data_IF_294866897605
#
_entry.id   IF_294866897605
#
_cell.length_a   1.000
_cell.length_b   1.000
_cell.length_c   1.000
_cell.angle_alpha   90.00
_cell.angle_beta   90.00
_cell.angle_gamma   90.00
#
_symmetry.space_group_name_H-M   'P 1'
#
loop_
_entity.id
_entity.type
_entity.pdbx_description
1 polymer ?
#
# COMPACT_ATOMS: atom_id res chain seq x y z
N UNK A 1 -27.96 10.17 4.21
CA UNK A 1 -27.99 9.20 3.44
C UNK A 1 -27.10 7.84 3.65
N UNK A 2 -27.40 7.58 4.75
CA UNK A 2 -26.29 6.28 5.35
C UNK A 2 -27.55 5.03 5.70
N UNK A 3 -27.26 4.35 4.81
CA UNK A 3 -28.43 2.91 4.80
C UNK A 3 -27.34 1.64 4.90
N UNK A 4 -27.87 1.06 6.25
CA UNK A 4 -27.08 -0.78 6.84
C UNK A 4 -27.57 -1.46 5.87
N UNK A 5 -28.68 -1.38 4.52
CA UNK A 5 -29.01 -2.67 3.88
C UNK A 5 -28.22 -2.64 2.41
N UNK A 6 -28.18 -3.74 1.87
CA UNK A 6 -28.13 -3.42 0.26
C UNK A 6 -28.37 -2.69 -0.41
N UNK A 7 -29.70 -2.56 -0.03
CA UNK A 7 -30.86 -1.58 -0.94
C UNK A 7 -31.24 -0.90 0.27
N UNK A 8 -31.32 0.16 -0.18
CA UNK A 8 -32.24 1.31 1.03
C UNK A 8 -32.87 2.26 -0.17
N UNK A 9 -34.00 3.31 0.56
CA UNK A 9 -34.65 4.42 -0.24
C UNK A 9 -35.09 5.23 1.08
N UNK A 10 -35.05 6.35 0.37
CA UNK A 10 -35.73 7.54 1.14
C UNK A 10 -36.35 8.36 -0.05
N UNK A 11 -37.68 8.77 0.44
CA UNK A 11 -38.55 9.30 -0.54
C UNK A 11 -39.16 9.14 -1.86
N UNK A 12 -38.63 9.19 -2.93
CA UNK A 12 -38.68 8.96 -4.31
C UNK A 12 -37.75 8.42 -4.52
N UNK A 13 -36.39 8.52 -4.37
CA UNK A 13 -34.95 8.16 -4.51
C UNK A 13 -34.59 6.45 -3.75
N UNK A 14 -34.35 5.29 -4.38
CA UNK A 14 -34.11 3.92 -3.70
C UNK A 14 -32.85 3.94 -4.21
N UNK A 15 -31.75 3.32 -3.81
CA UNK A 15 -30.50 3.00 -4.39
C UNK A 15 -29.46 1.68 -3.63
N UNK A 16 -29.06 0.98 -4.46
CA UNK A 16 -28.47 -0.37 -3.96
C UNK A 16 -27.22 -0.23 -4.62
N UNK A 17 -26.35 -1.06 -3.80
CA UNK A 17 -25.13 -1.61 -4.06
C UNK A 17 -24.73 -2.90 -4.50
N UNK A 18 -23.93 -2.55 -5.53
CA UNK A 18 -23.84 -3.65 -6.88
C UNK A 18 -22.67 -4.22 -6.77
N UNK A 19 -22.28 -5.51 -6.78
CA UNK A 19 -21.31 -6.15 -7.09
C UNK A 19 -20.49 -6.59 -8.36
N UNK A 20 -21.45 -6.08 -9.47
CA UNK A 20 -21.38 -6.54 -10.55
C UNK A 20 -22.56 -5.35 -11.81
N UNK A 21 -22.19 -5.87 -12.97
CA UNK A 21 -23.15 -5.18 -13.85
C UNK A 21 -23.26 -5.85 -15.11
N UNK A 22 -24.51 -6.22 -15.60
CA UNK A 22 -24.90 -6.66 -16.95
C UNK A 22 -23.52 -6.75 -18.38
N UNK A 23 -22.63 -7.33 -18.64
CA UNK A 23 -21.63 -7.53 -19.85
C UNK A 23 -22.53 -6.12 -20.68
N UNK A 24 -23.58 -6.18 -21.36
CA UNK A 24 -23.79 -5.32 -21.97
C UNK A 24 -24.38 -4.04 -21.81
N UNK A 25 -24.24 -3.10 -21.83
CA UNK A 25 -24.63 -1.61 -21.04
C UNK A 25 -26.01 -1.57 -21.61
N UNK A 26 -26.68 -2.09 -22.92
CA UNK A 26 -28.41 -2.28 -23.29
C UNK A 26 -29.05 -2.91 -22.46
N UNK A 27 -28.68 -3.88 -21.28
CA UNK A 27 -29.20 -4.56 -20.55
C UNK A 27 -29.72 -4.02 -18.87
N UNK A 28 -30.78 -3.77 -18.71
CA UNK A 28 -31.15 -2.88 -17.75
C UNK A 28 -31.54 -4.31 -16.69
N UNK A 29 -30.80 -3.27 -15.52
CA UNK A 29 -31.09 -3.84 -13.88
C UNK A 29 -32.43 -3.76 -13.57
N UNK A 30 -33.42 -4.84 -13.44
CA UNK A 30 -34.61 -4.83 -12.90
C UNK A 30 -34.85 -5.60 -11.58
N UNK A 31 -35.88 -5.52 -10.94
CA UNK A 31 -36.07 -6.22 -9.77
C UNK A 31 -36.26 -7.86 -10.15
N UNK A 32 -36.18 -8.02 -11.40
CA UNK A 32 -35.95 -9.75 -11.82
C UNK A 32 -34.48 -10.25 -11.62
N UNK A 33 -33.77 -9.40 -11.84
CA UNK A 33 -32.04 -9.74 -12.14
C UNK A 33 -31.28 -9.06 -11.54
N UNK A 34 -31.78 -8.03 -10.09
CA UNK A 34 -30.92 -7.39 -9.02
C UNK A 34 -30.24 -8.63 -8.17
N UNK A 35 -31.01 -9.32 -7.74
CA UNK A 35 -30.11 -10.06 -7.11
C UNK A 35 -28.83 -11.07 -8.00
N UNK A 36 -28.61 -11.07 -9.10
CA UNK A 36 -27.37 -11.41 -9.53
C UNK A 36 -26.06 -10.57 -9.18
N UNK A 37 -26.58 -9.34 -8.93
CA UNK A 37 -26.06 -7.96 -9.40
C UNK A 37 -25.52 -7.26 -7.92
N UNK A 38 -26.23 -7.28 -7.53
CA UNK A 38 -26.47 -7.08 -5.68
C UNK A 38 -25.54 -7.46 -4.75
N UNK A 39 -24.64 -6.40 -3.99
CA UNK A 39 -23.83 -7.10 -3.16
C UNK A 39 -24.43 -7.65 -2.12
N UNK A 40 -23.40 -8.31 -1.25
CA UNK A 40 -24.13 -9.19 0.43
C UNK A 40 -25.02 -8.27 1.35
N UNK A 41 -25.80 -9.06 1.56
CA UNK A 41 -26.64 -7.95 2.35
C UNK A 41 -25.91 -7.93 3.72
N UNK A 42 -24.83 -9.03 4.43
CA UNK A 42 -24.00 -8.87 5.46
C UNK A 42 -23.26 -8.16 5.11
N UNK A 43 -23.03 -6.59 5.64
CA UNK A 43 -21.98 -5.67 6.06
C UNK A 43 -20.65 -5.56 5.12
N UNK A 44 -19.85 -6.52 6.23
CA UNK A 44 -18.57 -6.85 6.53
C UNK A 44 -18.35 -7.33 4.77
N UNK A 45 -19.14 -8.43 4.17
CA UNK A 45 -19.12 -9.15 2.41
C UNK A 45 -19.39 -8.17 1.69
N UNK A 46 -20.56 -7.20 2.03
CA UNK A 46 -21.01 -5.97 1.01
C UNK A 46 -20.30 -5.15 0.94
N UNK A 47 -19.63 -5.14 2.09
CA UNK A 47 -18.54 -3.59 1.74
C UNK A 47 -17.56 -3.69 0.78
N UNK A 48 -16.88 -5.09 0.98
CA UNK A 48 -15.92 -5.38 0.65
C UNK A 48 -16.34 -5.79 -1.22
N UNK A 49 -17.32 -6.53 -1.53
CA UNK A 49 -17.89 -7.14 -2.45
C UNK A 49 -18.69 -5.86 -3.69
N UNK A 50 -18.69 -4.58 -2.82
CA UNK A 50 -19.65 -3.59 -3.59
C UNK A 50 -18.65 -2.70 -4.69
N UNK A 51 -18.86 -2.71 -5.96
CA UNK A 51 -18.18 -1.71 -6.87
C UNK A 51 -19.19 -0.91 -7.66
N UNK A 52 -20.37 -0.58 -7.68
CA UNK A 52 -21.73 -0.10 -8.20
C UNK A 52 -22.48 0.42 -7.30
N UNK A 53 -23.08 1.85 -7.40
CA UNK A 53 -24.06 2.52 -6.90
C UNK A 53 -25.63 2.70 -8.24
N UNK A 54 -26.40 1.80 -7.85
CA UNK A 54 -27.41 1.94 -8.91
C UNK A 54 -28.72 2.66 -8.06
N UNK A 55 -28.80 4.05 -8.33
CA UNK A 55 -29.60 5.13 -7.94
C UNK A 55 -30.84 5.01 -8.85
N UNK A 56 -32.10 4.92 -8.32
CA UNK A 56 -33.52 4.81 -9.15
C UNK A 56 -34.20 5.70 -8.65
N UNK A 57 -35.11 6.53 -9.36
CA UNK A 57 -35.90 7.39 -9.10
C UNK A 57 -37.35 6.95 -9.47
N UNK A 58 -38.40 6.84 -8.38
CA UNK A 58 -39.95 6.73 -8.39
C UNK A 58 -40.57 7.54 -9.62
N UNK A 59 -41.28 6.41 -10.41
CA UNK A 59 -41.62 6.93 -11.60
C UNK A 59 -42.96 8.26 -11.40
N UNK A 60 -42.47 9.21 -12.28
CA UNK A 60 -43.52 10.38 -11.56
C UNK A 60 -44.40 10.75 -12.70
N UNK A 61 -45.88 10.62 -13.04
CA UNK A 61 -46.82 11.03 -13.68
C UNK A 61 -46.94 12.46 -14.44
N UNK A 62 -47.09 12.30 -15.58
CA UNK A 62 -47.17 13.18 -16.52
C UNK A 62 -48.54 13.50 -17.49
N UNK A 63 -49.07 14.56 -17.42
CA UNK A 63 -49.67 14.91 -18.44
C UNK A 63 -49.58 15.43 -19.69
N UNK A 64 -49.72 15.03 -21.39
CA UNK A 64 -49.43 15.72 -22.12
C UNK A 64 -49.97 16.96 -22.06
N UNK A 65 -49.40 18.39 -23.18
CA UNK A 65 -50.39 19.32 -22.85
C UNK A 65 -50.98 19.24 -24.13
N UNK A 66 -50.46 18.74 -25.11
CA UNK A 66 -51.54 18.48 -26.22
C UNK A 66 -52.09 17.16 -26.40
N UNK A 67 -53.09 16.37 -26.72
CA UNK A 67 -54.04 15.48 -26.83
C UNK A 67 -52.81 14.14 -27.67
N UNK A 68 -52.91 13.39 -27.10
CA UNK A 68 -51.67 12.73 -27.69
C UNK A 68 -52.43 11.28 -28.88
N UNK A 69 -53.86 11.19 -28.63
CA UNK A 69 -55.11 11.04 -29.80
C UNK A 69 -54.84 12.00 -31.02
N UNK A 70 -54.58 13.22 -31.02
CA UNK A 70 -53.72 13.71 -32.24
C UNK A 70 -52.65 13.13 -32.90
N UNK A 71 -51.95 12.17 -32.62
CA UNK A 71 -51.31 11.65 -33.12
C UNK A 71 -51.41 10.09 -33.68
N UNK A 72 -51.39 9.34 -32.84
CA UNK A 72 -52.40 8.19 -32.77
C UNK A 72 -53.92 8.05 -32.05
N UNK A 73 -54.74 7.48 -32.50
CA UNK A 73 -56.08 7.51 -32.24
C UNK A 73 -56.10 6.51 -30.82
N UNK A 74 -56.94 6.70 -29.63
CA UNK A 74 -56.32 5.87 -28.88
C UNK A 74 -55.48 5.63 -27.52
N UNK A 75 -54.66 6.88 -28.08
CA UNK A 75 -53.39 7.06 -27.29
C UNK A 75 -53.68 7.69 -26.04
N UNK A 76 -52.77 7.14 -25.02
CA UNK A 76 -53.32 7.65 -23.42
C UNK A 76 -52.66 9.10 -23.56
N UNK A 77 -52.94 10.40 -22.86
CA UNK A 77 -52.49 11.53 -22.52
C UNK A 77 -52.08 12.13 -21.20
N UNK A 78 -51.82 10.49 -20.80
CA UNK A 78 -50.33 10.52 -19.60
C UNK A 78 -49.79 9.38 -19.64
N UNK A 79 -48.40 10.02 -18.92
CA UNK A 79 -47.32 8.88 -19.20
C UNK A 79 -46.76 8.91 -17.59
N UNK A 80 -45.54 7.52 -17.60
CA UNK A 80 -44.50 7.90 -16.35
C UNK A 80 -43.28 8.41 -16.52
N UNK A 81 -42.62 9.07 -16.15
CA UNK A 81 -41.18 9.43 -16.22
C UNK A 81 -40.51 8.62 -15.02
N UNK A 82 -39.73 8.17 -15.09
CA UNK A 82 -38.44 7.23 -14.17
C UNK A 82 -37.08 7.67 -15.07
N UNK A 83 -36.49 7.73 -13.81
CA UNK A 83 -34.77 7.42 -14.32
C UNK A 83 -33.84 6.20 -13.27
N UNK A 84 -33.09 5.90 -14.21
CA UNK A 84 -32.35 5.10 -13.65
C UNK A 84 -30.79 5.38 -13.85
N UNK A 85 -29.91 5.57 -12.59
CA UNK A 85 -28.69 5.74 -12.75
C UNK A 85 -27.54 4.62 -12.21
N UNK A 86 -26.12 4.64 -12.74
CA UNK A 86 -25.69 3.71 -12.51
C UNK A 86 -24.06 4.25 -12.52
N UNK A 87 -23.58 4.40 -11.04
CA UNK A 87 -21.90 4.63 -10.85
C UNK A 87 -21.47 3.84 -10.46
N UNK A 88 -19.97 3.34 -11.28
CA UNK A 88 -18.90 2.78 -10.04
C UNK A 88 -17.70 3.86 -10.40
N UNK A 89 -16.98 3.04 -9.16
CA UNK A 89 -15.31 4.00 -9.45
C UNK A 89 -14.35 2.90 -10.21
N UNK A 90 -13.44 3.45 -11.56
CA UNK A 90 -12.81 2.96 -12.04
C UNK A 90 -11.73 3.84 -11.24
N UNK A 91 -11.07 2.94 -9.98
CA UNK A 91 -9.98 3.61 -8.90
C UNK A 91 -8.70 3.10 -9.86
N UNK A 92 -7.65 3.60 -10.03
CA UNK A 92 -6.86 3.42 -10.63
C UNK A 92 -5.51 3.88 -9.51
N UNK A 93 -4.49 3.26 -9.09
CA UNK A 93 -3.36 3.23 -8.87
C UNK A 93 -2.01 3.76 -9.45
N UNK A 94 -1.98 5.28 -9.39
CA UNK A 94 -0.87 5.78 -10.27
C UNK A 94 0.50 5.79 -9.23
N UNK A 95 1.88 6.24 -9.44
CA UNK A 95 2.88 5.96 -8.96
C UNK A 95 3.35 5.33 -7.90
N UNK A 96 3.10 3.75 -8.50
CA UNK A 96 2.95 3.12 -7.11
C UNK A 96 4.47 2.14 -7.28
N UNK A 97 4.72 1.45 -6.62
CA UNK A 97 5.69 0.40 -6.25
C UNK A 97 5.46 -0.45 -6.96
N UNK A 98 5.56 -1.69 -7.60
CA UNK A 98 4.76 -2.61 -8.62
C UNK A 98 5.42 -3.68 -7.98
N UNK A 99 4.33 -3.36 -6.82
CA UNK A 99 4.89 -4.90 -5.75
C UNK A 99 3.02 -5.21 -5.38
N UNK A 100 2.88 -6.97 -5.06
CA UNK A 100 2.11 -7.20 -4.31
C UNK A 100 2.83 -8.12 -2.80
N UNK A 101 1.69 -7.87 -1.93
CA UNK A 101 1.88 -8.28 -0.62
C UNK A 101 1.01 -9.50 -0.13
N UNK A 102 1.12 -10.61 0.26
CA UNK A 102 0.67 -11.65 0.77
C UNK A 102 0.06 -10.89 1.93
N UNK A 103 -1.36 -10.78 2.23
CA UNK A 103 -2.11 -10.43 3.09
C UNK A 103 -1.47 -11.29 4.42
N UNK A 104 -0.59 -9.86 5.49
CA UNK A 104 0.25 -10.81 6.75
C UNK A 104 -0.75 -11.01 7.86
N UNK A 105 -2.54 -10.63 7.36
CA UNK A 105 -3.99 -10.46 8.05
C UNK A 105 -4.65 -11.61 7.71
N UNK A 106 -4.48 -11.93 6.38
CA UNK A 106 -5.18 -13.53 5.61
C UNK A 106 -6.10 -14.11 6.77
N UNK A 107 -7.39 -14.31 6.89
CA UNK A 107 -8.36 -15.01 7.50
C UNK A 107 -8.79 -16.12 6.71
N UNK A 108 -8.85 -17.26 7.61
CA UNK A 108 -8.75 -18.61 7.21
C UNK A 108 -10.16 -18.75 6.71
N UNK A 109 -10.89 -19.91 6.54
CA UNK A 109 -12.17 -20.64 6.71
C UNK A 109 -12.89 -20.66 8.18
N UNK A 110 -11.78 -20.73 8.79
CA UNK A 110 -12.88 -20.66 10.08
C UNK A 110 -12.67 -19.45 10.88
N UNK A 111 -12.12 -17.92 10.54
CA UNK A 111 -11.95 -16.86 10.72
C UNK A 111 -10.72 -16.47 11.80
N UNK A 112 -10.03 -17.41 11.73
CA UNK A 112 -8.98 -17.25 11.98
C UNK A 112 -7.48 -16.63 11.43
N UNK A 113 -6.19 -16.33 12.09
CA UNK A 113 -5.03 -15.68 11.32
C UNK A 113 -3.92 -16.47 12.26
N UNK A 114 -2.73 -16.55 11.77
CA UNK A 114 -1.11 -16.49 12.43
C UNK A 114 -0.90 -15.01 12.69
N UNK A 115 -1.74 -14.06 12.87
CA UNK A 115 -1.62 -12.84 13.18
C UNK A 115 -2.63 -12.64 13.94
N UNK A 116 -2.15 -13.15 15.32
CA UNK A 116 -3.22 -12.71 16.30
C UNK A 116 -5.09 -12.53 15.96
N UNK A 117 -5.32 -12.91 15.08
CA UNK A 117 -6.75 -13.15 14.93
C UNK A 117 -7.61 -11.78 14.88
N UNK A 118 -6.69 -10.84 13.95
CA UNK A 118 -6.75 -9.33 13.54
C UNK A 118 -6.97 -9.08 12.17
N UNK A 119 -8.15 -8.58 11.61
CA UNK A 119 -8.34 -8.44 9.99
C UNK A 119 -7.35 -6.84 9.35
N UNK A 120 -7.09 -6.87 8.36
CA UNK A 120 -6.30 -5.41 7.48
C UNK A 120 -6.90 -4.78 8.09
N UNK A 121 -8.25 -3.92 8.19
CA UNK A 121 -8.81 -2.82 8.80
C UNK A 121 -8.06 -2.66 10.60
N UNK A 122 -8.25 -3.62 11.15
CA UNK A 122 -8.09 -3.67 12.49
C UNK A 122 -6.83 -3.86 12.87
N UNK A 123 -5.54 -3.92 12.16
CA UNK A 123 -4.43 -4.11 11.88
C UNK A 123 -3.88 -2.61 12.14
N UNK A 124 -4.52 -1.18 11.09
CA UNK A 124 -4.33 0.08 10.91
C UNK A 124 -5.10 0.83 11.98
N UNK A 125 -5.99 0.23 12.59
CA UNK A 125 -6.80 0.66 13.40
C UNK A 125 -6.47 0.66 15.39
N UNK A 126 -6.17 -0.43 15.61
CA UNK A 126 -5.84 -0.72 16.59
C UNK A 126 -4.33 -0.64 16.81
N UNK A 127 -3.94 0.29 17.89
CA UNK A 127 -2.55 0.65 17.99
C UNK A 127 -1.17 0.22 18.31
N UNK A 128 -1.97 -0.92 19.13
CA UNK A 128 -1.07 -2.04 19.60
C UNK A 128 -0.75 -3.05 18.43
N UNK A 129 -1.45 -3.39 17.45
CA UNK A 129 -1.35 -4.13 16.40
C UNK A 129 -0.79 -3.49 15.45
N UNK A 130 -1.56 -1.72 15.04
CA UNK A 130 -0.53 -1.39 13.98
C UNK A 130 0.93 -0.80 13.92
N UNK A 131 1.57 -0.76 15.16
CA UNK A 131 3.19 -0.78 15.47
C UNK A 131 3.96 -2.18 15.13
N UNK A 132 3.08 -3.44 14.44
CA UNK A 132 3.60 -4.76 14.95
C UNK A 132 5.23 -4.61 13.05
N UNK A 133 6.11 -5.09 13.86
CA UNK A 133 7.58 -5.02 12.49
C UNK A 133 6.51 -6.02 11.86
N UNK A 134 6.88 -6.00 10.22
CA UNK A 134 6.64 -7.83 9.30
C UNK A 134 7.71 -7.59 8.69
N UNK A 135 8.34 -9.18 8.23
CA UNK A 135 9.10 -9.76 7.88
C UNK A 135 8.20 -10.06 6.33
N UNK A 136 8.60 -9.32 5.54
CA UNK A 136 8.34 -9.55 3.88
C UNK A 136 9.57 -10.54 3.42
N UNK A 137 8.96 -11.70 3.06
CA UNK A 137 10.04 -12.77 1.93
C UNK A 137 9.66 -12.24 0.56
N UNK A 138 10.87 -12.82 -0.36
CA UNK A 138 9.98 -12.72 -1.56
C UNK A 138 9.30 -14.16 -1.46
N UNK A 139 7.91 -14.39 -2.93
CA UNK A 139 7.64 -15.46 -3.17
C UNK A 139 8.88 -16.24 -3.87
N UNK A 140 9.24 -17.71 -3.50
CA UNK A 140 10.55 -18.68 -4.31
C UNK A 140 10.12 -18.70 -5.44
N UNK A 141 10.55 -19.61 -6.49
CA UNK A 141 10.54 -19.86 -7.25
C UNK A 141 9.75 -21.63 -7.46
N UNK A 142 8.98 -21.43 -7.84
CA UNK A 142 7.43 -23.28 -7.30
C UNK A 142 7.38 -22.82 -5.67
N UNK A 143 7.55 -21.80 -5.68
CA UNK A 143 6.91 -21.66 -4.23
C UNK A 143 5.65 -21.26 -3.72
N UNK A 144 5.27 -21.64 -2.97
CA UNK A 144 3.96 -21.03 -2.43
C UNK A 144 4.17 -20.03 -1.68
N UNK A 145 3.07 -18.98 -2.05
CA UNK A 145 3.08 -18.07 -1.86
C UNK A 145 2.19 -17.47 -0.58
N UNK A 146 2.23 -17.49 0.87
CA UNK A 146 1.14 -17.57 2.12
C UNK A 146 1.91 -15.57 2.23
N UNK A 147 1.05 -15.73 3.36
CA UNK A 147 0.85 -14.30 4.32
C UNK A 147 2.08 -13.91 4.46
N UNK A 148 2.85 -12.53 4.55
CA UNK A 148 4.16 -12.09 4.85
C UNK A 148 5.07 -12.29 3.52
N UNK A 149 4.71 -13.09 2.52
CA UNK A 149 5.64 -12.97 1.11
C UNK A 149 4.90 -11.69 0.44
N UNK A 150 5.95 -11.42 -0.90
CA UNK A 150 5.73 -10.48 -1.31
C UNK A 150 6.07 -10.95 -2.76
N UNK A 151 5.67 -10.35 -4.00
CA UNK A 151 6.28 -10.43 -5.17
C UNK A 151 6.40 -8.98 -6.03
N UNK A 152 6.08 -9.21 -7.52
CA UNK A 152 6.09 -8.19 -8.20
C UNK A 152 5.10 -8.30 -9.09
N UNK A 153 4.60 -7.05 -9.41
CA UNK A 153 2.95 -6.56 -10.69
C UNK A 153 3.94 -6.45 -11.76
N UNK A 154 3.52 -7.20 -12.67
CA UNK A 154 3.73 -6.01 -14.50
C UNK A 154 3.64 -4.92 -14.21
N UNK A 155 4.49 -4.67 -15.01
CA UNK A 155 4.65 -3.30 -15.68
C UNK A 155 3.77 -2.91 -16.39
N UNK A 156 2.34 -1.61 -16.47
CA UNK A 156 1.93 -1.12 -17.50
C UNK A 156 2.54 -1.03 -18.46
N UNK A 157 2.05 -1.18 -20.04
CA UNK A 157 2.86 -0.65 -21.50
C UNK A 157 3.50 0.12 -21.43
N UNK A 158 5.06 -0.22 -22.00
CA UNK A 158 5.66 0.83 -22.02
C UNK A 158 6.77 0.89 -21.13
N UNK A 159 6.55 0.05 -20.05
CA UNK A 159 8.14 0.48 -19.28
C UNK A 159 9.10 -1.10 -19.42
N UNK A 160 9.96 -0.78 -19.55
CA UNK A 160 11.07 -1.71 -19.96
C UNK A 160 11.07 -3.65 -19.25
N UNK A 161 11.14 -4.39 -20.08
CA UNK A 161 10.80 -5.57 -20.48
C UNK A 161 12.13 -6.25 -19.44
N UNK A 162 11.89 -6.92 -18.38
CA UNK A 162 13.09 -7.72 -17.46
C UNK A 162 13.49 -6.60 -16.25
N UNK A 163 14.51 -7.36 -14.84
CA UNK A 163 14.17 -7.55 -13.69
C UNK A 163 15.02 -6.24 -13.60
N UNK A 164 16.19 -5.14 -14.25
CA UNK A 164 16.39 -4.18 -14.05
C UNK A 164 15.53 -3.24 -14.43
N UNK A 165 14.75 -2.82 -15.41
CA UNK A 165 13.56 -2.17 -15.66
C UNK A 165 12.75 -2.04 -14.79
N UNK A 166 12.38 -3.81 -14.35
CA UNK A 166 11.44 -3.46 -12.70
C UNK A 166 11.98 -2.94 -11.40
N UNK A 167 13.44 -2.91 -11.15
CA UNK A 167 14.45 -2.60 -10.15
C UNK A 167 14.06 -1.09 -9.69
N UNK A 168 14.33 -0.88 -11.61
CA UNK A 168 14.49 0.84 -11.76
C UNK A 168 13.00 1.59 -11.45
N UNK A 169 12.01 0.82 -11.62
CA UNK A 169 10.08 1.28 -11.26
C UNK A 169 10.21 1.09 -9.64
N UNK A 170 10.67 0.16 -9.13
CA UNK A 170 10.18 -0.39 -7.38
C UNK A 170 11.73 1.59 -6.92
N UNK A 171 12.64 1.39 -7.81
CA UNK A 171 13.57 3.06 -7.47
C UNK A 171 12.93 4.42 -7.24
N UNK A 172 12.29 4.58 -8.80
CA UNK A 172 11.68 5.58 -8.92
C UNK A 172 10.92 6.25 -7.95
N UNK A 173 10.50 7.65 -7.84
CA UNK A 173 9.81 8.49 -7.42
C UNK A 173 8.46 8.49 -8.01
N UNK A 174 8.10 8.29 -9.11
CA UNK A 174 7.30 8.42 -10.56
C UNK A 174 6.96 7.81 -11.27
N UNK A 175 7.04 6.38 -11.16
CA UNK A 175 6.70 5.28 -12.20
C UNK A 175 5.56 6.09 -12.89
N UNK A 176 6.15 5.61 -14.14
CA UNK A 176 5.29 5.24 -15.42
C UNK A 176 3.81 4.77 -15.49
N UNK A 177 3.05 4.69 -15.03
CA UNK A 177 1.95 3.63 -14.86
C UNK A 177 0.65 4.05 -13.84
N UNK A 178 -0.10 3.41 -14.10
CA UNK A 178 -1.60 3.27 -12.94
C UNK A 178 -1.99 1.97 -13.46
N UNK A 179 -2.06 1.30 -12.14
CA UNK A 179 -2.82 -0.33 -12.02
C UNK A 179 -4.15 -0.15 -11.63
N UNK A 180 -4.70 -0.76 -12.07
CA UNK A 180 -6.67 -0.88 -11.67
C UNK A 180 -6.57 -1.64 -10.57
N UNK A 181 -7.74 -0.85 -9.73
CA UNK A 181 -7.86 -1.36 -8.38
C UNK A 181 -8.43 -2.81 -8.36
N UNK A 182 -9.23 -3.10 -9.02
CA UNK A 182 -9.57 -4.44 -9.00
C UNK A 182 -9.40 -5.72 -9.17
N UNK A 183 -7.89 -5.57 -10.05
CA UNK A 183 -7.17 -6.92 -10.30
C UNK A 183 -5.80 -5.81 -10.46
N UNK A 184 -5.03 -7.16 -10.65
CA UNK A 184 -3.10 -7.02 -10.87
C UNK A 184 -2.97 -8.40 -11.72
N UNK A 185 -1.76 -8.29 -12.33
CA UNK A 185 -0.73 -9.59 -13.21
C UNK A 185 0.19 -9.37 -12.25
N UNK A 186 0.48 -10.96 -11.88
CA UNK A 186 1.87 -10.97 -11.50
C UNK A 186 3.43 -11.12 -12.49
N UNK A 187 4.49 -10.38 -12.66
CA UNK A 187 5.36 -10.85 -13.17
C UNK A 187 6.34 -11.68 -12.79
N UNK A 188 6.71 -12.79 -13.62
CA UNK A 188 7.86 -13.53 -13.61
C UNK A 188 9.29 -13.12 -13.34
N UNK A 189 9.75 -13.01 -12.28
CA UNK A 189 11.71 -12.50 -12.46
C UNK A 189 12.05 -13.19 -11.26
N UNK A 190 13.16 -13.56 -11.62
CA UNK A 190 14.49 -13.16 -10.29
C UNK A 190 15.13 -12.10 -10.49
N UNK A 191 15.65 -11.73 -9.08
CA UNK A 191 16.63 -10.29 -9.52
C UNK A 191 16.85 -9.93 -7.76
N UNK A 192 16.89 -10.47 -6.92
CA UNK A 192 17.24 -10.11 -5.33
C UNK A 192 18.19 -9.46 -5.42
N UNK A 193 19.22 -8.89 -6.39
CA UNK A 193 20.73 -8.18 -6.06
C UNK A 193 19.41 -6.87 -6.58
N UNK A 194 19.15 -6.31 -7.67
CA UNK A 194 18.86 -5.05 -8.30
C UNK A 194 17.41 -4.78 -7.21
N UNK A 195 16.79 -5.39 -6.73
CA UNK A 195 15.76 -5.65 -5.45
C UNK A 195 16.09 -5.07 -4.64
N UNK A 196 16.94 -5.63 -3.83
CA UNK A 196 18.20 -4.91 -2.71
C UNK A 196 18.44 -3.62 -2.39
N UNK A 197 19.40 -3.36 -4.10
CA UNK A 197 19.90 -2.21 -4.79
C UNK A 197 18.46 -1.14 -4.65
N UNK A 198 17.43 -1.56 -5.39
CA UNK A 198 16.57 -0.37 -4.93
C UNK A 198 15.88 -0.11 -3.93
N UNK A 199 15.96 -0.87 -2.78
CA UNK A 199 15.06 -0.24 -1.74
C UNK A 199 16.42 0.20 -0.65
N UNK A 200 17.82 -0.04 -0.75
CA UNK A 200 18.78 0.37 -0.31
C UNK A 200 19.39 2.14 -0.74
N UNK A 201 19.04 2.26 -1.69
CA UNK A 201 19.25 3.68 -2.62
C UNK A 201 18.37 4.69 -1.93
N UNK A 202 17.07 4.26 -1.07
CA UNK A 202 15.96 4.79 -0.51
C UNK A 202 16.65 5.37 1.08
N UNK A 203 17.57 4.59 1.44
CA UNK A 203 18.39 5.09 2.73
C UNK A 203 19.63 5.40 2.58
N UNK A 204 19.79 6.00 1.36
CA UNK A 204 21.17 6.95 1.00
C UNK A 204 22.48 5.81 0.45
N UNK A 205 22.23 4.90 0.35
CA UNK A 205 23.17 3.37 0.20
C UNK A 205 23.30 3.21 -1.59
N UNK A 206 24.22 3.73 -1.76
CA UNK A 206 24.68 3.68 -3.18
C UNK A 206 24.48 1.78 -3.85
N UNK A 207 24.09 1.78 -5.03
CA UNK A 207 23.38 0.93 -5.21
C UNK A 207 25.10 0.36 -6.08
N UNK A 208 24.56 -1.08 -6.44
CA UNK A 208 25.68 -1.80 -7.25
C UNK A 208 25.54 -1.27 -9.23
N UNK A 209 26.41 -0.71 -10.02
CA UNK A 209 26.25 -0.35 -11.41
C UNK A 209 25.95 0.99 -11.56
N UNK A 210 25.37 1.69 -12.79
CA UNK A 210 24.98 2.64 -12.96
C UNK A 210 23.49 2.98 -13.36
N UNK A 211 23.10 2.04 -12.78
CA UNK A 211 21.65 1.77 -12.80
C UNK A 211 20.40 2.86 -11.93
N UNK A 212 20.98 3.38 -11.12
CA UNK A 212 20.26 4.44 -10.22
C UNK A 212 21.15 5.44 -9.79
N UNK A 213 21.69 6.56 -11.24
CA UNK A 213 22.73 7.50 -11.36
C UNK A 213 22.01 8.76 -11.55
N UNK A 214 20.64 8.74 -11.23
CA UNK A 214 19.66 9.99 -11.70
C UNK A 214 19.19 10.30 -10.71
N UNK A 215 18.61 12.13 -10.48
CA UNK A 215 17.92 12.55 -9.18
C UNK A 215 16.69 11.44 -8.73
N UNK A 216 15.83 10.85 -9.57
CA UNK A 216 15.17 10.46 -8.84
C UNK A 216 15.10 8.94 -8.67
N UNK A 217 16.22 8.51 -8.20
CA UNK A 217 16.17 7.10 -7.38
C UNK A 217 16.86 8.06 -6.02
N UNK A 218 17.21 9.46 -6.18
CA UNK A 218 17.41 10.33 -4.73
C UNK A 218 16.69 9.11 -3.48
N UNK A 219 17.56 9.39 -2.41
CA UNK A 219 17.62 8.65 -0.90
C UNK A 219 15.81 9.29 -0.74
N UNK A 220 15.45 8.85 0.27
CA UNK A 220 14.44 9.73 1.09
C UNK A 220 15.18 11.49 1.84
N UNK A 221 14.08 11.77 2.35
CA UNK A 221 14.87 12.88 3.21
C UNK A 221 15.38 12.46 4.45
N UNK A 222 14.61 12.07 5.33
CA UNK A 222 15.46 10.95 6.54
C UNK A 222 16.39 9.49 5.94
N UNK A 223 17.83 9.44 6.05
CA UNK A 223 17.67 8.13 6.14
C UNK A 223 18.52 7.17 7.14
N UNK A 224 17.81 7.68 8.52
CA UNK A 224 18.80 6.97 9.31
C UNK A 224 18.11 5.09 9.55
N UNK A 225 19.86 4.49 9.38
CA UNK A 225 19.62 3.37 9.34
C UNK A 225 20.38 2.46 10.54
N UNK A 226 20.80 3.38 11.52
CA UNK A 226 21.46 2.82 12.69
C UNK A 226 22.84 2.49 11.67
N UNK A 227 23.46 3.06 10.81
CA UNK A 227 24.73 2.48 10.27
C UNK A 227 25.62 4.13 10.31
N UNK A 228 26.99 3.59 10.40
CA UNK A 228 28.04 4.77 10.10
C UNK A 228 29.57 4.44 9.22
N UNK A 229 29.51 5.02 7.60
CA UNK A 229 30.88 4.67 7.06
C UNK A 229 31.90 4.43 7.82
N UNK A 230 32.85 2.78 8.05
CA UNK A 230 33.88 2.85 8.49
C UNK A 230 35.21 3.50 7.50
N UNK A 231 35.62 5.04 8.06
CA UNK A 231 36.97 5.44 7.51
C UNK A 231 37.17 6.68 8.39
N UNK A 232 38.52 6.93 8.86
CA UNK A 232 39.08 7.84 9.75
C UNK A 232 38.61 9.34 8.71
N UNK A 233 37.57 10.06 8.72
CA UNK A 233 37.54 11.32 8.42
C UNK A 233 37.57 12.12 9.57
N UNK A 234 38.22 13.16 10.05
CA UNK A 234 38.61 14.03 11.04
C UNK A 234 37.28 14.84 11.44
N UNK A 235 36.15 14.85 12.15
CA UNK A 235 35.76 15.74 13.09
C UNK A 235 35.19 17.12 13.02
N UNK A 236 34.73 16.76 11.39
CA UNK A 236 33.89 18.09 10.88
C UNK A 236 32.56 17.71 10.61
N UNK A 237 31.58 17.17 11.69
CA UNK A 237 30.16 17.36 11.49
C UNK A 237 29.14 16.60 10.54
N UNK A 238 30.13 16.34 9.55
CA UNK A 238 29.48 15.14 8.14
C UNK A 238 29.88 13.61 8.86
N UNK A 239 28.86 13.18 9.21
CA UNK A 239 28.89 11.49 9.49
C UNK A 239 29.02 10.82 8.32
N UNK A 240 29.99 10.77 7.02
CA UNK A 240 30.19 10.09 6.16
C UNK A 240 31.41 9.95 6.53
N UNK A 241 31.89 8.78 7.05
CA UNK A 241 33.20 8.13 6.39
C UNK A 241 33.29 8.03 5.04
N UNK A 242 34.60 8.36 4.97
CA UNK A 242 35.39 8.52 3.71
C UNK A 242 35.11 8.78 2.30
N UNK A 243 35.50 10.49 2.08
CA UNK A 243 35.60 10.57 0.32
C UNK A 243 34.60 10.77 -0.72
N UNK A 244 34.01 11.96 -0.77
CA UNK A 244 33.43 12.37 -2.57
C UNK A 244 32.42 11.17 -2.84
N UNK A 245 31.90 10.43 -2.15
CA UNK A 245 31.19 8.96 -2.64
C UNK A 245 29.91 8.79 -1.70
N UNK A 246 28.82 8.65 -2.32
CA UNK A 246 27.70 8.05 -1.57
C UNK A 246 28.11 6.22 -1.36
N UNK A 247 27.92 6.02 0.19
CA UNK A 247 28.36 4.67 1.19
C UNK A 247 27.61 3.80 0.07
N UNK A 248 28.34 2.52 -0.08
CA UNK A 248 27.77 0.98 -0.45
C UNK A 248 27.18 0.39 0.95
N UNK A 249 26.70 -1.19 0.93
CA UNK A 249 25.97 -1.17 2.31
C UNK A 249 27.61 -1.99 3.08
N UNK A 250 28.39 -2.48 2.37
CA UNK A 250 29.23 -3.37 2.72
C UNK A 250 30.45 -2.43 2.95
N UNK A 251 30.27 -1.42 3.46
CA UNK A 251 31.10 -0.44 4.01
C UNK A 251 30.30 0.29 5.26
N UNK A 252 29.13 0.08 5.87
CA UNK A 252 28.27 0.44 6.67
C UNK A 252 28.93 -0.50 7.46
N UNK A 253 28.81 0.02 9.18
CA UNK A 253 28.91 -1.18 10.45
C UNK A 253 27.63 -0.44 11.08
N UNK A 254 26.75 -2.20 11.10
CA UNK A 254 25.27 -1.49 11.92
C UNK A 254 25.16 -1.45 12.98
N UNK A 255 24.49 -0.67 13.93
CA UNK A 255 24.31 -1.11 15.28
C UNK A 255 25.41 -0.39 16.16
N UNK A 256 25.36 -0.59 17.45
CA UNK A 256 26.07 0.57 18.43
C UNK A 256 27.28 1.04 18.22
N UNK A 257 27.86 2.27 18.19
CA UNK A 257 27.33 3.10 19.02
C UNK A 257 25.72 3.86 18.40
N UNK A 258 25.41 3.73 17.00
CA UNK A 258 23.97 3.83 16.23
C UNK A 258 22.76 3.30 16.44
N UNK A 259 21.74 3.12 16.16
CA UNK A 259 20.48 2.46 16.36
C UNK A 259 19.47 2.93 15.27
N UNK A 260 19.13 2.24 14.21
CA UNK A 260 18.41 2.26 12.96
C UNK A 260 16.54 2.10 14.04
N UNK A 261 15.63 1.87 13.42
CA UNK A 261 14.54 2.02 14.49
C UNK A 261 14.38 0.65 14.67
N UNK A 262 14.45 0.64 15.87
CA UNK A 262 14.54 -1.17 16.52
C UNK A 262 13.45 -2.15 16.17
N UNK A 263 13.72 -3.13 15.63
CA UNK A 263 12.87 -4.31 15.67
C UNK A 263 11.86 -4.24 16.78
N UNK A 264 10.82 -5.91 16.41
CA UNK A 264 10.00 -5.92 17.47
C UNK A 264 11.26 -6.81 18.46
N UNK A 265 11.09 -6.99 19.98
CA UNK A 265 12.12 -7.61 20.90
C UNK A 265 11.85 -9.24 20.84
N UNK A 266 9.94 -9.36 20.42
CA UNK A 266 9.83 -10.78 19.99
C UNK A 266 8.97 -10.51 18.78
N UNK A 267 9.28 -11.80 17.91
CA UNK A 267 8.15 -12.15 17.05
C UNK A 267 7.35 -13.35 16.95
N UNK A 268 6.28 -13.43 17.76
CA UNK A 268 5.12 -14.61 17.97
C UNK A 268 4.42 -14.88 17.29
N UNK A 269 4.31 -14.41 16.21
CA UNK A 269 3.41 -13.83 14.40
C UNK A 269 3.50 -14.66 13.51
N UNK A 270 3.37 -15.46 12.54
CA UNK A 270 3.99 -15.53 11.04
C UNK A 270 4.95 -16.59 11.20
N UNK A 271 4.97 -17.68 12.10
CA UNK A 271 5.77 -18.14 12.31
C UNK A 271 7.79 -17.55 12.61
N UNK A 272 7.57 -16.27 13.01
CA UNK A 272 8.40 -15.90 13.31
C UNK A 272 8.66 -14.65 12.38
N UNK A 273 7.99 -14.08 11.81
CA UNK A 273 8.06 -13.46 11.12
C UNK A 273 6.95 -11.89 11.14
N UNK A 274 6.70 -12.01 12.58
CA UNK A 274 5.75 -10.88 12.12
C UNK A 274 5.96 -10.63 14.42
N UNK A 275 6.02 -9.28 14.26
CA UNK A 275 6.81 -8.64 15.84
C UNK A 275 5.50 -8.51 16.84
N UNK A 276 5.75 -8.46 17.93
CA UNK A 276 4.42 -8.22 19.00
C UNK A 276 4.32 -6.30 18.86
N UNK A 277 4.69 -5.80 18.43
CA UNK A 277 4.55 -4.26 18.09
C UNK A 277 5.45 -3.75 19.21
N UNK A 278 6.02 -4.47 20.56
CA UNK A 278 6.83 -3.72 21.21
C UNK A 278 8.28 -3.62 20.96
N UNK A 279 8.37 -2.36 20.67
CA UNK A 279 9.83 -1.64 19.75
C UNK A 279 10.55 -1.02 21.13
N UNK A 280 11.82 -0.37 20.85
CA UNK A 280 12.61 0.01 22.30
C UNK A 280 12.92 1.19 21.31
N UNK A 281 11.58 2.09 21.64
CA UNK A 281 11.40 3.42 21.68
C UNK A 281 12.57 3.90 22.39
N UNK A 282 12.95 3.72 23.79
CA UNK A 282 13.33 4.37 24.55
C UNK A 282 14.74 4.18 24.36
N UNK A 283 15.22 3.22 23.93
CA UNK A 283 16.60 2.92 23.41
C UNK A 283 17.42 3.34 21.87
N UNK A 284 16.12 3.43 21.41
CA UNK A 284 16.32 4.31 20.26
C UNK A 284 16.36 6.25 20.20
N UNK A 285 16.06 6.47 21.27
CA UNK A 285 15.51 7.97 21.45
C UNK A 285 16.78 8.60 22.17
N UNK A 286 16.96 7.91 23.36
CA UNK A 286 18.33 7.83 23.93
C UNK A 286 19.51 7.69 23.07
N UNK A 287 19.98 6.85 21.92
CA UNK A 287 21.05 6.89 21.13
C UNK A 287 21.32 7.75 20.08
N UNK A 288 19.79 7.85 19.78
CA UNK A 288 20.11 9.19 18.64
C UNK A 288 19.79 10.48 18.94
N UNK A 289 18.90 10.52 20.01
CA UNK A 289 18.62 12.22 20.25
C UNK A 289 19.05 12.43 21.43
N UNK A 290 19.04 11.58 22.41
CA UNK A 290 19.93 12.23 24.36
C UNK A 290 18.74 12.64 24.78
N UNK A 291 18.31 13.69 25.09
CA UNK A 291 17.62 14.12 26.25
C UNK A 291 16.78 15.46 25.74
N UNK A 292 16.45 14.94 24.29
CA UNK A 292 15.65 15.49 23.42
C UNK A 292 14.32 15.76 23.65
N UNK A 293 13.56 16.11 23.74
CA UNK A 293 12.10 15.76 23.91
C UNK A 293 11.36 15.07 22.94
N UNK A 294 10.23 14.33 23.40
CA UNK A 294 9.37 13.57 22.81
C UNK A 294 8.06 13.72 23.11
N UNK A 295 6.80 13.70 22.27
CA UNK A 295 5.39 13.52 22.88
C UNK A 295 5.04 12.91 23.68
N UNK A 296 4.99 13.07 24.89
CA UNK A 296 4.84 12.60 26.30
C UNK A 296 3.66 10.92 26.18
N UNK A 297 2.89 11.75 25.56
CA UNK A 297 1.68 10.00 25.08
C UNK A 297 2.94 9.01 24.22
N UNK A 298 3.98 9.05 24.25
CA UNK A 298 4.64 7.69 24.07
C UNK A 298 5.25 6.88 24.67
N UNK A 299 5.24 7.62 25.77
CA UNK A 299 5.67 6.95 27.03
C UNK A 299 4.43 5.96 27.62
N UNK A 300 3.05 6.32 27.28
CA UNK A 300 1.91 5.48 27.86
C UNK A 300 1.51 4.80 26.54
N UNK A 301 1.46 4.91 25.09
CA UNK A 301 0.93 4.49 24.12
C UNK A 301 2.52 4.53 23.29
N UNK A 302 2.97 3.39 23.08
CA UNK A 302 4.01 3.65 22.22
C UNK A 302 3.34 3.92 20.61
N UNK A 303 4.32 4.98 20.01
CA UNK A 303 3.99 5.16 18.38
C UNK A 303 4.73 3.93 17.67
N UNK A 304 4.35 4.09 16.14
CA UNK A 304 4.75 3.28 14.94
C UNK A 304 5.85 3.80 14.70
N UNK A 305 6.78 3.32 14.70
CA UNK A 305 8.28 3.62 13.59
C UNK A 305 7.70 5.05 12.82
N UNK A 306 6.71 4.63 11.81
CA UNK A 306 6.70 5.70 10.96
C UNK A 306 6.27 6.91 11.71
N UNK A 307 5.53 6.90 12.62
CA UNK A 307 5.04 8.11 13.77
C UNK A 307 6.08 8.93 14.39
N UNK A 308 7.30 8.04 14.17
CA UNK A 308 8.78 8.35 15.13
C UNK A 308 9.25 9.34 13.99
N UNK A 309 9.90 8.71 12.80
CA UNK A 309 10.26 8.99 11.55
C UNK A 309 9.53 10.32 11.04
N UNK A 310 8.26 10.60 10.63
CA UNK A 310 7.46 11.83 10.22
C UNK A 310 7.64 12.61 11.24
N UNK A 311 8.05 12.50 12.92
CA UNK A 311 8.20 13.95 13.89
C UNK A 311 9.43 13.85 13.91
N UNK A 312 10.78 13.12 13.60
CA UNK A 312 12.10 13.74 13.34
C UNK A 312 12.48 14.63 12.33
N UNK A 313 11.53 14.14 10.96
CA UNK A 313 11.60 15.29 9.88
C UNK A 313 10.79 16.62 10.82
N UNK A 314 9.67 16.82 10.70
CA UNK A 314 8.40 17.70 11.17
C UNK A 314 9.55 18.56 12.37
N UNK A 315 9.78 18.23 13.02
CA UNK A 315 11.08 18.59 14.51
C UNK A 315 12.42 18.93 14.14
N UNK A 316 12.39 18.69 13.15
CA UNK A 316 14.14 19.21 12.09
C UNK A 316 15.37 18.21 13.28
N UNK A 317 14.83 16.97 13.58
CA UNK A 317 15.57 16.44 14.00
C UNK A 317 16.58 15.45 13.39
N UNK A 318 16.50 14.90 11.70
CA UNK A 318 17.34 14.47 10.99
C UNK A 318 18.45 15.01 10.69
N UNK A 319 18.74 16.24 10.94
CA UNK A 319 20.50 16.48 11.42
C UNK A 319 21.05 16.23 12.44
N UNK A 320 20.14 16.13 13.56
CA UNK A 320 20.83 15.68 14.68
C UNK A 320 22.13 14.43 14.76
N UNK A 321 23.01 14.20 14.96
CA UNK A 321 24.05 12.86 15.09
C UNK A 321 23.56 12.03 16.42
N UNK A 322 23.37 10.74 16.13
CA UNK A 322 23.47 9.88 16.95
C UNK A 322 24.76 9.47 18.24
N UNK A 323 25.02 8.82 19.32
CA UNK A 323 25.81 8.76 19.76
C UNK A 323 27.27 7.89 18.83
N UNK A 324 26.95 7.75 18.02
CA UNK A 324 27.97 6.99 16.82
C UNK A 324 28.41 7.64 15.61
N UNK A 325 27.60 9.12 15.75
CA UNK A 325 28.14 9.93 15.02
C UNK A 325 27.04 9.75 13.62
N UNK A 326 25.94 8.99 13.39
CA UNK A 326 24.98 9.03 12.54
C UNK A 326 24.21 10.04 12.39
N UNK A 327 23.99 10.92 11.19
CA UNK A 327 22.73 11.74 11.15
C UNK A 327 21.85 11.23 10.24
N UNK A 328 20.19 11.52 9.74
CA UNK A 328 19.47 10.92 9.02
C UNK A 328 19.84 12.03 7.78
N UNK A 329 20.78 12.91 7.76
CA UNK A 329 20.73 13.30 6.69
C UNK A 329 21.29 12.98 5.67
N UNK A 330 21.03 12.68 4.23
CA UNK A 330 22.01 12.04 3.07
C UNK A 330 23.19 12.61 2.91
N UNK A 331 23.48 11.75 2.94
CA UNK A 331 25.44 12.06 2.30
C UNK A 331 25.10 13.05 1.05
N UNK A 332 25.70 14.26 0.87
CA UNK A 332 25.82 15.29 -0.42
C UNK A 332 26.34 14.39 -1.73
N UNK A 333 27.09 13.36 -1.49
CA UNK A 333 27.64 12.20 -2.69
C UNK A 333 26.88 11.48 -3.42
N UNK A 334 25.59 11.49 -2.61
CA UNK A 334 24.43 10.62 -2.82
C UNK A 334 24.03 11.38 -4.15
N UNK A 335 22.33 10.64 -4.57
CA UNK A 335 21.88 12.07 -5.35
C UNK A 335 21.20 12.39 -4.60
N UNK A 336 20.25 14.25 -4.67
CA UNK A 336 19.67 14.55 -4.10
C UNK A 336 18.54 13.59 -3.58
N UNK A 337 18.32 14.31 -2.50
CA UNK A 337 16.95 13.41 -1.87
C UNK A 337 15.76 13.54 -2.59
N UNK A 338 14.67 13.01 -2.67
CA UNK A 338 13.58 13.43 -3.04
C UNK A 338 12.67 13.47 -1.88
N UNK A 339 12.22 15.27 -2.16
CA UNK A 339 11.47 15.27 -1.26
C UNK A 339 9.75 15.59 -1.53
N UNK A 340 9.29 15.49 -3.04
CA UNK A 340 7.36 15.34 -3.28
C UNK A 340 7.16 14.09 -2.96
N UNK A 341 7.77 13.18 -2.08
CA UNK A 341 7.09 11.85 -1.87
C UNK A 341 7.45 11.12 -0.65
N UNK A 342 7.53 10.65 0.28
CA UNK A 342 8.15 9.80 1.47
C UNK A 342 9.09 8.67 0.75
N UNK A 343 9.98 8.47 0.50
CA UNK A 343 10.86 7.30 -0.11
C UNK A 343 10.90 6.27 0.55
N UNK A 344 10.21 6.23 1.56
CA UNK A 344 10.60 5.00 2.73
C UNK A 344 9.02 4.42 2.46
N UNK A 345 7.97 4.99 2.08
CA UNK A 345 7.04 4.41 2.30
C UNK A 345 6.80 3.61 0.51
N UNK A 346 6.56 1.97 0.58
CA UNK A 346 6.33 1.00 -0.56
C UNK A 346 4.84 1.08 -0.50
N UNK A 347 3.85 1.27 -1.46
CA UNK A 347 2.90 0.67 -1.73
C UNK A 347 2.73 -0.46 -2.44
N UNK A 348 1.40 -1.46 -2.38
CA UNK A 348 1.91 -2.40 -3.19
C UNK A 348 0.12 -2.90 -2.75
N UNK A 349 -0.34 -3.88 -3.45
CA UNK A 349 -1.83 -4.63 -3.90
C UNK A 349 -1.51 -5.34 -2.64
N UNK A 350 -2.48 -5.45 -2.14
CA UNK A 350 -2.74 -6.74 -0.89
C UNK A 350 -3.14 -7.97 -1.54
N UNK A 351 -2.87 -9.25 -1.71
CA UNK A 351 -3.37 -10.19 -1.43
C UNK A 351 -3.90 -10.84 -1.01
N UNK A 352 -5.01 -12.20 -0.91
CA UNK A 352 -5.23 -12.93 0.02
C UNK A 352 -5.00 -14.02 -0.64
N UNK A 353 -3.31 -14.57 -0.51
CA UNK A 353 -2.96 -15.39 -1.23
C UNK A 353 -2.75 -16.78 -0.91
N UNK A 354 -3.30 -17.11 0.22
CA UNK A 354 -3.66 -18.98 0.53
C UNK A 354 -5.28 -18.99 -0.38
N UNK A 355 -6.31 -17.71 -0.11
CA UNK A 355 -7.17 -18.12 -0.88
C UNK A 355 -7.12 -18.05 -2.60
N UNK A 356 -6.12 -17.59 -3.04
CA UNK A 356 -5.80 -17.18 -4.36
C UNK A 356 -5.03 -18.61 -5.02
N UNK A 357 -4.06 -19.25 -4.25
CA UNK A 357 -3.64 -20.46 -4.47
C UNK A 357 -4.70 -21.57 -4.16
N UNK A 358 -5.71 -21.70 -3.32
CA UNK A 358 -6.71 -22.69 -2.57
C UNK A 358 -7.70 -22.54 -4.39
N UNK A 359 -7.97 -21.34 -5.09
CA UNK A 359 -8.55 -21.51 -6.36
C UNK A 359 -8.22 -21.38 -7.49
N UNK A 360 -6.28 -21.89 -7.54
CA UNK A 360 -5.37 -22.28 -8.65
C UNK A 360 -4.87 -21.41 -9.08
N UNK A 361 -4.70 -20.58 -8.57
CA UNK A 361 -3.50 -19.23 -8.73
C UNK A 361 -1.93 -20.05 -8.43
N UNK A 362 -1.58 -19.75 -9.44
CA UNK A 362 0.47 -19.62 -9.60
C UNK A 362 1.05 -18.18 -9.23
N UNK A 363 0.91 -17.91 -8.05
CA UNK A 363 1.90 -16.47 -7.56
C UNK A 363 3.25 -16.22 -7.67
N UNK A 364 4.01 -17.65 -7.80
CA UNK A 364 5.34 -17.53 -8.04
C UNK A 364 5.46 -17.60 -9.66
N UNK A 365 4.27 -17.96 -10.75
CA UNK A 365 4.38 -17.61 -11.72
C UNK A 365 3.95 -16.02 -12.24
N UNK A 366 3.53 -16.50 -13.67
CA UNK A 366 2.35 -15.40 -14.40
C UNK A 366 1.07 -15.62 -14.12
N UNK A 367 0.76 -15.00 -13.52
CA UNK A 367 -1.32 -15.00 -13.20
C UNK A 367 -1.54 -13.48 -13.32
N UNK A 368 -2.55 -13.73 -13.94
CA UNK A 368 -3.70 -12.20 -14.80
C UNK A 368 -4.74 -11.95 -13.63
N UNK A 369 -5.07 -10.59 -13.73
CA UNK A 369 -6.70 -10.33 -12.75
C UNK A 369 -7.05 -11.29 -12.00
N UNK A 370 -5.99 -11.17 -10.53
CA UNK A 370 -5.71 -11.84 -9.54
C UNK A 370 -6.58 -10.86 -8.69
N UNK A 371 -7.72 -10.99 -8.02
CA UNK A 371 -8.66 -9.97 -7.02
C UNK A 371 -7.64 -9.39 -6.09
N UNK A 372 -8.15 -7.92 -5.96
CA UNK A 372 -6.86 -7.06 -5.10
C UNK A 372 -7.70 -6.94 -3.47
N UNK A 373 -7.20 -7.77 -2.42
CA UNK A 373 -8.15 -7.35 -1.16
C UNK A 373 -8.19 -5.63 -1.06
N UNK A 374 -6.95 -5.35 -0.94
CA UNK A 374 -7.16 -3.97 -0.44
C UNK A 374 -5.23 -3.15 -1.02
N UNK A 375 -5.42 -1.75 -1.25
CA UNK A 375 -3.84 -1.46 -1.43
C UNK A 375 -3.20 -0.99 -0.14
N UNK A 376 -2.18 -0.95 0.31
CA UNK A 376 -1.57 -0.74 1.48
C UNK A 376 0.08 0.52 1.23
N UNK A 377 -0.11 0.91 2.19
CA UNK A 377 1.01 1.74 2.07
C UNK A 377 2.25 0.75 3.58
N UNK A 378 3.30 0.69 3.21
CA UNK A 378 4.43 -0.30 4.12
C UNK A 378 5.41 0.83 4.25
N UNK A 379 5.75 1.20 5.49
CA UNK A 379 6.87 1.69 6.27
C UNK A 379 7.99 1.28 6.24
N UNK A 380 9.40 1.13 5.45
CA UNK A 380 10.74 0.25 5.56
C UNK A 380 11.02 0.74 6.53
N UNK A 381 11.61 0.13 7.63
CA UNK A 381 12.13 0.38 9.01
C UNK A 381 13.83 0.09 8.38
N UNK A 382 14.24 -0.23 7.86
CA UNK A 382 15.83 -0.99 7.63
C UNK A 382 16.66 -1.18 6.43
N UNK A 383 17.72 -1.29 6.44
CA UNK A 383 17.72 -1.91 4.52
C UNK A 383 17.86 -3.34 4.08
N UNK A 384 18.05 -3.09 3.04
CA UNK A 384 17.54 -4.99 2.82
C UNK A 384 18.85 -5.39 3.06
N UNK A 385 19.44 -6.56 3.75
CA UNK A 385 21.16 -6.90 4.66
C UNK A 385 21.37 -7.94 2.97
N UNK A 386 20.88 -8.70 2.82
CA UNK A 386 20.79 -9.54 1.61
C UNK A 386 20.47 -9.57 0.54
N UNK A 387 21.19 -9.75 -0.82
CA UNK A 387 21.24 -10.13 -2.23
C UNK A 387 20.63 -11.13 -3.08
N UNK A 388 20.17 -12.05 -1.94
CA UNK A 388 19.44 -13.32 -2.12
C UNK A 388 18.00 -13.45 -2.22
N UNK A 389 17.57 -14.29 -2.84
CA UNK A 389 16.21 -14.34 -2.94
C UNK A 389 15.15 -14.84 -1.93
N UNK A 390 15.96 -14.95 -0.69
CA UNK A 390 15.57 -15.44 0.92
C UNK A 390 15.51 -13.60 1.51
N UNK A 391 16.24 -13.05 0.61
CA UNK A 391 15.94 -11.27 1.63
C UNK A 391 15.09 -10.57 2.53
N UNK A 392 15.02 -10.88 3.33
CA UNK A 392 14.09 -9.79 4.34
C UNK A 392 13.64 -8.58 4.06
N UNK A 393 12.68 -8.09 3.75
CA UNK A 393 12.26 -6.96 3.67
C UNK A 393 11.36 -6.19 4.42
N UNK A 394 11.69 -5.82 5.88
CA UNK A 394 11.15 -5.06 6.79
C UNK A 394 10.16 -4.01 7.21
N UNK A 395 8.95 -4.36 7.13
CA UNK A 395 8.14 -3.25 7.47
C UNK A 395 7.31 -2.61 8.32
N UNK A 396 6.48 -2.22 8.14
CA UNK A 396 5.60 -1.56 9.27
C UNK A 396 4.31 -1.24 8.66
N UNK A 397 3.19 -2.07 8.66
CA UNK A 397 1.93 -1.55 7.61
C UNK A 397 1.27 0.22 8.44
N UNK A 398 1.61 0.68 7.00
CA UNK A 398 1.32 2.55 7.93
C UNK A 398 -0.61 2.64 7.39
N UNK A 399 -0.89 2.20 6.61
CA UNK A 399 -2.47 2.55 5.80
C UNK A 399 -2.76 1.25 4.95
N UNK A 400 -3.96 1.15 4.59
CA UNK A 400 -5.17 0.44 3.94
C UNK A 400 -6.23 1.31 3.23
N UNK A 401 -6.48 0.88 1.95
CA UNK A 401 -7.81 1.48 1.49
C UNK A 401 -9.11 0.79 2.17
N UNK A 402 -9.83 1.27 2.24
CA UNK A 402 -11.51 0.78 2.50
C UNK A 402 -11.28 2.23 4.34
N UNK A 403 -12.79 1.67 5.29
CA UNK A 403 -13.19 2.35 6.01
C UNK A 403 -12.00 3.14 7.38
N UNK A 404 -11.08 2.20 7.19
CA UNK A 404 -9.85 2.65 8.44
C UNK A 404 -8.55 3.58 7.70
N UNK A 405 -8.93 3.82 6.17
CA UNK A 405 -7.82 4.71 5.84
C UNK A 405 -7.39 6.15 6.61
N UNK A 406 -6.09 6.28 6.56
CA UNK A 406 -5.05 7.07 7.33
C UNK A 406 -4.57 8.63 6.16
N UNK A 407 -5.44 8.26 4.83
CA UNK A 407 -5.16 9.46 3.83
C UNK A 407 -3.47 9.03 3.46
N UNK A 408 -2.59 8.03 3.40
CA UNK A 408 -1.30 8.15 2.93
C UNK A 408 -1.16 7.25 1.51
N UNK A 409 -2.42 7.52 1.27
CA UNK A 409 -3.00 6.54 -0.09
C UNK A 409 -3.51 7.36 -1.08
N UNK A 410 -4.26 8.82 -0.51
CA UNK A 410 -5.03 9.33 -0.87
C UNK A 410 -4.56 10.39 -2.62
N UNK A 411 -3.25 10.33 -2.23
CA UNK A 411 -2.63 10.93 -3.19
C UNK A 411 -2.54 10.07 -4.80
N UNK A 412 -2.54 8.86 -4.37
CA UNK A 412 -1.92 7.60 -5.22
C UNK A 412 -3.32 6.52 -5.80
N UNK A 413 -4.33 6.88 -4.90
CA UNK A 413 -5.83 6.35 -5.26
C UNK A 413 -6.29 7.36 -6.03
N UNK A 414 -6.53 7.17 -7.07
CA UNK A 414 -7.76 7.85 -8.14
C UNK A 414 -8.88 7.22 -8.67
N UNK A 415 -10.17 8.04 -7.76
CA UNK A 415 -11.12 7.83 -7.98
C UNK A 415 -11.50 8.35 -9.03
N UNK A 416 -12.13 7.82 -10.46
CA UNK A 416 -12.72 8.75 -11.32
C UNK A 416 -14.01 7.83 -11.39
N UNK A 417 -15.04 8.66 -11.19
CA UNK A 417 -16.54 8.54 -10.89
C UNK A 417 -17.12 7.65 -12.51
N UNK A 418 -17.43 6.89 -13.06
CA UNK A 418 -17.56 6.52 -14.21
C UNK A 418 -19.54 6.21 -14.06
N UNK A 419 -19.87 6.69 -15.10
CA UNK A 419 -21.85 6.31 -15.35
C UNK A 419 -21.32 5.82 -16.41
N UNK A 420 -21.74 4.15 -15.93
CA UNK A 420 -22.26 3.35 -16.99
C UNK A 420 -23.50 3.19 -17.37
N UNK A 421 -24.61 4.36 -16.84
CA UNK A 421 -26.11 4.50 -17.84
C UNK A 421 -27.16 5.83 -16.53
#
# INVERSE_FOLDING_TARGET
PGGTLNCNNAGNISWCFLKAIPAADSTPITSANLATYVASSTQAVGEAETRFIQVTVAPTGFAAFFPASFVTSGASSTFSVGAVAVAGFTSGVCNFTPVFICNPYEMDSNGTNNAGNYTLQQAVSNPAVHRRLIELRKVGNGAAAGPGNFGFLEPPPGVGNGAQALAQTIATSTPIGCYESGSVSTKTGQNAGPVQDAFNVRFGIKANGSHFNSPEYGPASNVRKGAAAGGNGNGNGNGGGGGNQCPQYNQLTFGSPNMGLPRDATTPYMSGRMGDGNWDLSGYWSTNFGSTSHPSSWDTTKPTRYEVYKYEMAQGLVGTASAGGEVGTPSNACQPPVTSVDRRLLYGAILNCNALEAAGNDLSGHSTNLPVEAFGSFFLTEPVASASDDASVMVELVDVTGGAGQGTLDNFLRDEAQLYR
#
